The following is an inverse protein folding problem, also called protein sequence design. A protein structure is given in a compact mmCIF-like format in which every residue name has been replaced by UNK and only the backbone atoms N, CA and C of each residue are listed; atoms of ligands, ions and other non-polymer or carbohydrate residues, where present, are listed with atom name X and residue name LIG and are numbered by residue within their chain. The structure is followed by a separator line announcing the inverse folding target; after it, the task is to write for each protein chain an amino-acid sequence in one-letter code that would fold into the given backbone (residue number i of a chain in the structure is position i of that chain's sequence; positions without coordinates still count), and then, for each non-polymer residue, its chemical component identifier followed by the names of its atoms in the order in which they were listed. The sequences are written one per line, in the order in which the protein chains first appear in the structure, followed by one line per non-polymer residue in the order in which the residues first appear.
data_IF_031139387088
#
_entry.id   IF_031139387088
#
_cell.length_a   1.000
_cell.length_b   1.000
_cell.length_c   1.000
_cell.angle_alpha   90.00
_cell.angle_beta   90.00
_cell.angle_gamma   90.00
#
_symmetry.space_group_name_H-M   'P 1'
#
loop_
_entity.id
_entity.type
_entity.pdbx_description
1 polymer ?
#
# COMPACT_ATOMS: atom_id res chain seq x y z
N UNK A 1 -14.03 -13.75 -11.48
CA UNK A 1 -13.17 -12.65 -11.08
C UNK A 1 -12.71 -11.67 -11.98
N UNK A 2 -13.20 -10.57 -12.64
CA UNK A 2 -12.50 -9.35 -13.76
C UNK A 2 -11.34 -8.79 -13.15
N UNK A 3 -10.43 -8.58 -13.89
CA UNK A 3 -9.26 -8.07 -13.66
C UNK A 3 -9.43 -6.62 -13.66
N UNK A 4 -8.94 -5.98 -12.70
CA UNK A 4 -9.22 -4.56 -12.53
C UNK A 4 -7.71 -3.98 -13.58
N UNK A 5 -8.41 -2.42 -14.07
CA UNK A 5 -7.46 -2.34 -15.13
C UNK A 5 -7.26 -0.88 -14.43
N UNK A 6 -6.00 -1.04 -13.44
CA UNK A 6 -6.03 0.11 -12.65
C UNK A 6 -5.14 1.11 -13.28
N UNK A 7 -5.00 1.39 -14.03
CA UNK A 7 -3.59 2.25 -14.50
C UNK A 7 -4.95 3.25 -15.39
N UNK A 8 -6.08 3.33 -15.60
CA UNK A 8 -7.12 4.25 -16.38
C UNK A 8 -7.72 4.93 -14.46
N UNK A 9 -7.26 4.76 -13.40
CA UNK A 9 -8.00 4.95 -12.55
C UNK A 9 -7.33 6.12 -11.44
N UNK A 10 -7.79 7.09 -10.83
CA UNK A 10 -7.15 8.01 -9.82
C UNK A 10 -7.17 7.57 -8.39
N UNK A 11 -6.08 8.40 -7.54
CA UNK A 11 -5.95 7.98 -6.53
C UNK A 11 -5.89 9.11 -5.52
N UNK A 12 -6.29 9.40 -4.34
CA UNK A 12 -6.32 10.68 -3.91
C UNK A 12 -5.03 10.91 -3.31
N UNK A 13 -3.71 11.99 -3.50
CA UNK A 13 -2.65 11.98 -2.71
C UNK A 13 -2.34 12.02 -1.69
N UNK A 14 -3.60 12.53 -0.65
CA UNK A 14 -3.08 12.01 0.69
C UNK A 14 -2.68 10.83 1.64
N UNK A 15 -1.81 11.03 1.85
CA UNK A 15 -1.19 9.79 2.44
C UNK A 15 -2.32 8.94 3.24
N UNK A 16 -2.52 10.14 4.15
CA UNK A 16 -3.52 9.71 5.13
C UNK A 16 -5.24 9.04 4.62
N UNK A 17 -5.62 9.32 3.42
CA UNK A 17 -6.73 9.06 2.52
C UNK A 17 -6.76 7.95 1.82
N UNK A 18 -5.70 8.32 0.74
CA UNK A 18 -5.22 7.18 -0.23
C UNK A 18 -6.36 6.20 -1.13
N UNK A 19 -7.68 7.48 -0.74
CA UNK A 19 -8.68 6.47 -1.55
C UNK A 19 -8.68 5.93 -3.58
N UNK A 20 -8.88 4.97 -3.58
CA UNK A 20 -8.81 4.76 -5.14
C UNK A 20 -10.02 5.11 -5.73
N UNK A 21 -10.04 5.88 -6.75
CA UNK A 21 -11.15 6.70 -7.85
C UNK A 21 -11.42 6.59 -9.01
N UNK A 22 -12.63 6.83 -9.56
CA UNK A 22 -12.71 6.18 -10.87
C UNK A 22 -12.02 7.65 -11.72
N UNK A 23 -11.94 7.39 -13.27
CA UNK A 23 -10.71 7.88 -13.98
C UNK A 23 -11.19 9.68 -13.85
N UNK A 24 -12.47 9.60 -13.82
CA UNK A 24 -13.50 10.86 -14.00
C UNK A 24 -13.74 11.57 -12.91
N UNK A 25 -12.97 11.52 -11.46
CA UNK A 25 -13.12 12.02 -10.54
C UNK A 25 -12.59 14.08 -10.24
N UNK A 26 -13.53 15.05 -10.03
CA UNK A 26 -12.60 15.81 -9.55
C UNK A 26 -12.27 15.78 -8.41
N UNK A 27 -12.99 15.63 -7.21
CA UNK A 27 -12.80 15.14 -5.98
C UNK A 27 -12.77 14.45 -5.31
N UNK A 28 -11.69 13.96 -4.23
CA UNK A 28 -12.16 12.99 -3.53
C UNK A 28 -13.16 12.67 -2.80
N UNK A 29 -14.25 11.60 -2.86
CA UNK A 29 -15.26 11.73 -2.44
C UNK A 29 -15.09 11.08 -0.69
N UNK A 30 -13.84 10.56 -0.17
CA UNK A 30 -13.76 10.35 1.11
C UNK A 30 -13.23 11.33 1.88
N UNK A 31 -12.44 12.47 1.58
CA UNK A 31 -11.97 13.08 2.31
C UNK A 31 -12.10 14.61 1.94
N UNK A 32 -12.91 15.09 1.24
CA UNK A 32 -13.26 16.49 -0.03
C UNK A 32 -12.05 16.79 -0.74
N UNK A 33 -10.49 16.55 -0.72
CA UNK A 33 -9.54 16.75 -1.27
C UNK A 33 -9.50 16.44 -2.86
N UNK A 34 -8.90 17.66 -3.53
CA UNK A 34 -8.71 18.21 -5.13
C UNK A 34 -7.72 17.25 -5.36
N UNK A 35 -6.41 17.31 -4.73
CA UNK A 35 -5.36 16.38 -5.18
C UNK A 35 -5.53 15.31 -5.46
N UNK A 36 -5.73 14.76 -6.82
CA UNK A 36 -5.69 13.84 -7.59
C UNK A 36 -4.33 12.88 -8.34
N UNK A 37 -4.36 11.99 -8.91
CA UNK A 37 -3.47 11.98 -9.37
C UNK A 37 -3.49 10.49 -9.94
N UNK A 38 -3.48 10.00 -11.47
CA UNK A 38 -3.52 8.88 -11.82
C UNK A 38 -2.38 7.86 -11.45
N UNK A 39 -3.12 6.50 -10.95
CA UNK A 39 -2.29 6.06 -10.59
C UNK A 39 -1.11 4.72 -11.15
N UNK A 40 -1.30 5.32 -12.78
CA UNK A 40 -0.39 4.80 -13.62
C UNK A 40 1.02 6.05 -13.81
N UNK A 41 1.28 6.39 -12.82
CA UNK A 41 1.96 7.46 -12.88
C UNK A 41 3.15 7.05 -11.70
N UNK A 42 2.42 6.28 -10.96
CA UNK A 42 3.38 5.77 -9.84
C UNK A 42 4.34 4.95 -10.27
N UNK A 43 5.65 4.87 -9.51
CA UNK A 43 6.52 3.63 -9.52
C UNK A 43 5.79 2.32 -9.37
N UNK A 44 5.37 1.93 -8.08
CA UNK A 44 4.70 1.22 -6.93
C UNK A 44 3.55 1.66 -6.43
N UNK A 45 2.59 0.39 -6.16
CA UNK A 45 1.31 0.54 -5.09
C UNK A 45 1.08 -0.15 -4.27
N UNK A 46 0.68 0.27 -2.94
CA UNK A 46 0.16 -1.02 -1.87
C UNK A 46 -0.99 -0.51 -2.40
N UNK A 47 -1.85 -1.85 -3.05
CA UNK A 47 -3.29 -1.31 -2.73
C UNK A 47 -3.82 -2.03 -1.83
N UNK A 48 -5.26 -2.20 -1.33
CA UNK A 48 -5.94 -2.45 -0.11
C UNK A 48 -7.25 -2.06 0.01
N UNK A 49 -7.95 -2.59 0.54
CA UNK A 49 -9.43 -2.24 1.27
C UNK A 49 -9.06 -1.55 3.18
N UNK A 50 -10.19 -0.61 3.35
CA UNK A 50 -10.10 0.72 4.28
C UNK A 50 -11.70 0.06 4.69
N UNK A 51 -11.76 -1.22 4.85
CA UNK A 51 -13.29 -1.68 4.82
C UNK A 51 -13.90 -1.46 4.03
N UNK A 52 -14.39 -0.51 3.94
CA UNK A 52 -15.68 -0.49 2.70
C UNK A 52 -15.43 0.44 1.55
N UNK A 53 -14.01 0.65 1.36
CA UNK A 53 -13.43 1.81 0.06
C UNK A 53 -12.20 1.05 0.03
N UNK A 54 -11.93 1.20 -1.76
CA UNK A 54 -10.25 0.89 -1.70
C UNK A 54 -9.25 2.15 -1.62
N UNK A 55 -8.38 1.67 -1.45
CA UNK A 55 -7.08 2.21 -1.27
C UNK A 55 -6.35 2.07 -2.11
N UNK A 56 -5.25 3.21 -2.44
CA UNK A 56 -3.57 3.12 -3.01
C UNK A 56 -2.86 4.00 -2.57
N UNK A 57 -1.84 3.45 -1.73
CA UNK A 57 -0.48 4.17 -1.36
C UNK A 57 0.33 4.34 -2.17
N UNK A 58 1.00 5.36 -2.79
CA UNK A 58 1.91 5.20 -3.28
C UNK A 58 3.49 5.07 -2.74
N UNK A 59 4.07 4.14 -3.35
CA UNK A 59 5.43 3.70 -3.03
C UNK A 59 6.99 4.78 -4.01
N UNK A 60 7.68 5.18 -3.25
CA UNK A 60 8.86 6.17 -4.26
C UNK A 60 10.03 5.66 -3.78
N UNK A 61 10.59 4.93 -5.58
CA UNK A 61 11.83 4.83 -5.36
C UNK A 61 13.18 5.84 -4.50
N UNK A 62 14.06 5.81 -3.77
CA UNK A 62 14.62 6.33 -3.53
C UNK A 62 14.56 7.21 -2.08
N UNK A 63 13.44 6.51 -1.41
CA UNK A 63 12.83 7.46 -0.45
C UNK A 63 12.59 6.00 0.60
N UNK A 64 12.61 6.20 2.00
CA UNK A 64 12.17 5.08 3.13
C UNK A 64 10.93 4.24 3.10
N UNK A 65 9.73 5.42 2.32
CA UNK A 65 8.72 4.05 2.33
C UNK A 65 7.95 3.88 3.80
N UNK A 66 7.82 4.30 4.75
CA UNK A 66 7.61 3.92 6.18
C UNK A 66 6.37 4.01 6.15
N UNK A 67 5.92 2.83 6.12
CA UNK A 67 4.20 2.38 7.03
C UNK A 67 3.90 2.27 8.09
N UNK A 68 3.05 2.90 8.73
CA UNK A 68 2.76 2.67 10.27
C UNK A 68 1.49 3.48 10.30
N UNK A 69 0.93 3.40 11.97
CA UNK A 69 -0.14 4.34 12.25
C UNK A 69 0.40 5.54 12.73
N UNK A 70 0.08 6.85 12.22
CA UNK A 70 0.29 8.14 12.91
C UNK A 70 -0.50 8.50 14.22
N UNK A 71 0.22 8.90 14.96
CA UNK A 71 -0.25 9.37 16.72
C UNK A 71 -0.18 11.17 16.67
N UNK A 72 -1.12 11.32 17.31
CA UNK A 72 -1.06 12.97 18.09
C UNK A 72 0.88 13.08 18.30
N UNK A 73 1.10 14.14 17.85
CA UNK A 73 2.26 14.56 17.85
C UNK A 73 3.77 13.90 17.31
N UNK A 74 3.22 12.93 16.81
CA UNK A 74 4.09 11.91 16.02
C UNK A 74 4.95 12.58 14.41
N UNK A 75 5.90 12.02 14.30
CA UNK A 75 6.26 11.96 12.98
C UNK A 75 5.06 12.09 11.64
N UNK A 76 5.68 12.59 10.47
CA UNK A 76 4.69 12.26 9.34
C UNK A 76 5.48 10.60 8.82
N UNK A 77 4.68 9.64 8.44
CA UNK A 77 4.52 8.80 7.47
C UNK A 77 4.45 8.89 5.89
N UNK A 78 5.45 7.98 4.94
CA UNK A 78 4.87 8.25 3.79
C UNK A 78 3.48 7.51 3.47
N UNK A 79 3.48 6.28 4.22
CA UNK A 79 2.36 5.85 4.07
C UNK A 79 1.43 5.43 5.99
N UNK A 80 0.39 6.25 5.70
CA UNK A 80 -0.37 6.30 7.00
C UNK A 80 -1.55 5.38 7.00
N UNK A 81 -1.39 4.56 7.86
CA UNK A 81 -2.80 3.11 7.59
C UNK A 81 -3.62 3.89 8.86
N UNK A 82 -3.40 4.73 9.22
CA UNK A 82 -4.29 5.08 10.44
C UNK A 82 -6.08 5.35 10.41
N UNK A 83 -6.48 5.45 9.52
CA UNK A 83 -7.59 5.73 9.35
C UNK A 83 -8.23 4.03 8.38
N UNK A 84 -7.61 3.11 8.33
CA UNK A 84 -7.61 1.92 8.21
C UNK A 84 -8.51 1.18 8.88
N UNK A 85 -9.42 0.10 8.50
CA UNK A 85 -9.85 -1.16 9.23
C UNK A 85 -8.92 -2.11 9.88
N UNK A 86 -8.62 -2.39 11.23
CA UNK A 86 -7.47 -2.97 11.81
C UNK A 86 -6.42 -2.41 11.84
N UNK A 87 -6.37 -0.88 11.94
CA UNK A 87 -5.00 0.16 11.93
C UNK A 87 -4.69 -0.36 13.50
N UNK A 88 -5.00 -0.62 14.23
CA UNK A 88 -4.80 -0.89 15.83
C UNK A 88 -3.78 -1.89 15.97
N UNK A 89 -3.60 -2.66 14.74
CA UNK A 89 -2.95 -3.35 14.85
C UNK A 89 -1.71 -3.20 14.56
N UNK A 90 -1.29 -2.32 14.05
CA UNK A 90 0.03 -1.50 13.15
C UNK A 90 0.44 -0.23 14.26
N UNK A 91 1.63 -1.24 14.61
CA UNK A 91 2.99 0.22 15.04
C UNK A 91 2.89 1.10 14.37
N UNK A 92 3.38 2.11 15.25
CA UNK A 92 3.69 3.77 14.63
C UNK A 92 4.61 3.65 13.58
N UNK A 93 5.63 2.74 13.21
CA UNK A 93 7.11 2.35 12.09
C UNK A 93 6.41 1.21 12.10
N UNK A 94 5.90 0.05 11.20
CA UNK A 94 5.73 -1.34 11.45
C UNK A 94 6.82 -1.64 9.94
N UNK A 95 6.52 -1.26 8.99
CA UNK A 95 7.24 -1.50 7.61
C UNK A 95 7.70 -0.43 7.19
N UNK A 96 8.64 -0.96 6.32
CA UNK A 96 9.86 0.36 5.41
C UNK A 96 10.03 -1.03 4.24
N UNK A 97 9.57 0.15 2.77
CA UNK A 97 9.61 -0.41 1.86
C UNK A 97 10.63 -0.10 1.00
N UNK A 98 11.86 -0.44 0.35
CA UNK A 98 12.55 0.05 -0.34
C UNK A 98 13.14 -0.49 -1.89
N UNK A 99 13.41 0.16 -2.44
CA UNK A 99 14.08 -0.33 -4.05
C UNK A 99 14.96 0.06 -4.71
N UNK A 100 15.88 -1.13 -5.09
CA UNK A 100 17.17 -1.06 -4.99
C UNK A 100 17.19 -1.75 -6.60
N UNK A 101 17.55 -0.81 -7.80
CA UNK A 101 18.01 -1.76 -8.77
C UNK A 101 16.54 -2.45 -9.59
N UNK A 102 15.75 -1.27 -9.55
CA UNK A 102 14.01 -2.35 -9.70
C UNK A 102 13.81 -3.84 -8.35
N UNK A 103 14.42 -3.70 -8.36
CA UNK A 103 14.12 -4.61 -6.59
C UNK A 103 13.32 -4.27 -5.52
N UNK A 104 12.30 -4.08 -5.71
CA UNK A 104 11.48 -3.87 -3.49
C UNK A 104 11.44 -4.74 -2.65
N UNK A 105 11.97 -4.04 -1.36
CA UNK A 105 11.75 -5.17 -0.75
C UNK A 105 11.12 -4.79 0.59
N UNK A 106 10.14 -4.98 1.65
CA UNK A 106 10.10 -4.85 2.94
C UNK A 106 11.00 -5.42 4.30
N UNK A 107 11.50 -4.33 4.72
CA UNK A 107 11.93 -4.38 6.31
C UNK A 107 10.85 -4.08 7.33
N UNK A 108 10.53 -5.49 8.42
CA UNK A 108 9.98 -5.04 9.71
C UNK A 108 10.55 -4.52 10.37
N UNK A 109 10.20 -3.63 11.04
CA UNK A 109 9.95 -2.43 12.10
C UNK A 109 9.65 -2.30 13.36
N UNK A 110 8.33 -3.30 13.38
CA UNK A 110 7.30 -4.02 14.68
C UNK A 110 7.52 -5.19 15.06
N UNK A 111 6.60 -5.26 15.82
CA UNK A 111 6.74 -6.34 16.49
C UNK A 111 5.08 -7.24 16.13
N UNK A 112 3.95 -6.77 15.45
CA UNK A 112 3.22 -8.01 14.78
C UNK A 112 3.53 -7.99 13.64
N UNK A 113 3.35 -9.69 13.14
CA UNK A 113 3.36 -9.95 12.41
C UNK A 113 3.45 -9.13 10.77
N UNK A 114 4.30 -9.65 10.36
CA UNK A 114 4.32 -9.46 8.64
C UNK A 114 4.62 -10.70 7.78
N UNK A 115 3.34 -10.93 6.80
CA UNK A 115 3.25 -12.41 6.26
C UNK A 115 2.58 -11.99 4.82
N UNK A 116 4.04 -12.37 3.93
CA UNK A 116 3.84 -12.64 2.67
C UNK A 116 2.37 -13.59 2.24
N UNK A 117 1.96 -13.26 1.60
CA UNK A 117 1.45 -14.54 0.50
C UNK A 117 1.40 -14.29 -0.87
N UNK A 118 1.92 -15.51 -1.61
CA UNK A 118 2.15 -16.16 -3.01
C UNK A 118 1.61 -17.29 -3.31
N UNK A 119 1.60 -16.81 -4.26
CA UNK A 119 1.38 -18.80 -4.78
C UNK A 119 1.72 -19.97 -4.47
N UNK A 120 2.97 -19.60 -4.41
CA UNK A 120 3.82 -20.71 -3.69
C UNK A 120 3.68 -21.48 -2.13
N UNK A 121 3.27 -20.60 -1.72
CA UNK A 121 2.99 -20.45 0.06
C UNK A 121 2.56 -18.70 0.42
N UNK A 122 3.50 -19.18 1.56
CA UNK A 122 3.63 -18.04 2.67
C UNK A 122 4.77 -17.91 3.07
N UNK A 123 5.54 -16.07 3.80
CA UNK A 123 6.66 -16.28 4.17
C UNK A 123 6.11 -15.52 5.66
N UNK A 124 6.82 -15.76 6.41
CA UNK A 124 6.72 -14.48 7.78
C UNK A 124 7.94 -13.66 7.79
N UNK A 125 8.00 -12.44 8.03
CA UNK A 125 9.32 -11.64 8.12
C UNK A 125 9.10 -11.43 9.26
N UNK A 126 10.34 -11.89 10.33
CA UNK A 126 10.39 -11.65 11.63
C UNK A 126 10.70 -10.00 11.72
N UNK A 127 11.12 -10.04 13.00
CA UNK A 127 11.11 -8.45 13.03
C UNK A 127 12.90 -8.29 13.04
N UNK A 128 12.88 -7.08 12.20
CA UNK A 128 14.22 -6.63 12.24
C UNK A 128 14.85 -7.24 10.98
N UNK A 129 13.74 -8.33 10.21
CA UNK A 129 14.35 -8.55 9.12
C UNK A 129 13.88 -8.53 7.70
N UNK A 130 14.64 -8.59 6.71
CA UNK A 130 13.96 -8.09 4.78
C UNK A 130 13.16 -9.18 4.38
N UNK A 131 12.55 -8.79 3.85
CA UNK A 131 12.44 -9.86 2.27
C UNK A 131 11.90 -9.14 1.22
N UNK A 132 12.59 -9.76 -0.14
CA UNK A 132 12.46 -9.48 -1.39
C UNK A 132 10.91 -9.40 -1.92
N UNK A 133 10.67 -8.37 -2.34
CA UNK A 133 8.76 -8.70 -2.91
C UNK A 133 8.83 -8.74 -4.60
N UNK A 134 7.31 -9.09 -5.08
CA UNK A 134 7.18 -8.80 -6.30
C UNK A 134 5.90 -8.54 -6.83
N UNK A 135 5.95 -8.00 -7.96
CA UNK A 135 4.36 -7.60 -7.83
C UNK A 135 3.34 -8.37 -7.75
N UNK A 136 2.70 -8.27 -7.28
CA UNK A 136 1.63 -9.19 -6.56
C UNK A 136 0.89 -10.28 -5.54
N UNK A 137 2.43 -9.29 -4.76
CA UNK A 137 2.27 -10.16 -3.32
C UNK A 137 1.55 -9.42 -2.31
N UNK A 138 0.98 -10.17 -1.78
CA UNK A 138 0.00 -9.70 -0.45
C UNK A 138 1.00 -9.91 0.76
N UNK A 139 0.63 -8.66 1.01
CA UNK A 139 1.28 -8.49 2.65
C UNK A 139 0.16 -8.80 3.62
N UNK A 140 0.22 -8.70 4.53
CA UNK A 140 -0.34 -9.03 5.55
C UNK A 140 -0.05 -8.33 6.97
N UNK A 141 -0.03 -7.34 7.48
CA UNK A 141 0.48 -6.35 8.39
C UNK A 141 -0.39 -6.09 9.56
N UNK A 142 -0.07 -6.60 10.47
CA UNK A 142 -0.95 -6.87 11.43
C UNK A 142 -2.33 -7.53 10.95
N UNK A 143 -3.52 -6.55 10.92
CA UNK A 143 -4.84 -6.94 10.33
C UNK A 143 -4.67 -6.32 8.99
N UNK A 144 -4.21 -5.71 8.77
CA UNK A 144 -4.01 -5.13 7.34
C UNK A 144 -3.91 -6.09 6.13
N UNK A 145 -4.59 -5.63 5.27
CA UNK A 145 -3.72 -6.63 3.67
C UNK A 145 -4.28 -5.55 2.23
N UNK A 146 -2.64 -5.81 2.50
CA UNK A 146 -2.37 -4.74 1.04
C UNK A 146 -1.88 -5.60 0.01
N UNK A 147 -1.96 -5.31 -1.45
CA UNK A 147 -1.10 -5.91 -2.42
C UNK A 147 -0.08 -5.14 -3.11
N UNK A 148 1.09 -5.59 -3.41
CA UNK A 148 2.47 -5.01 -4.03
C UNK A 148 1.63 -4.66 -5.62
N UNK A 149 1.47 -3.72 -5.93
CA UNK A 149 2.45 -3.75 -7.44
C UNK A 149 3.15 -2.52 -8.03
N UNK A 150 3.94 -3.36 -8.92
CA UNK A 150 4.56 -2.66 -9.41
C UNK A 150 4.43 -2.31 -11.25
N UNK A 151 4.98 -1.01 -11.32
CA UNK A 151 4.56 -0.91 -12.69
C UNK A 151 3.15 -0.58 -13.48
N UNK A 152 2.10 -0.14 -12.01
CA UNK A 152 0.68 -0.01 -12.27
C UNK A 152 -0.06 0.25 -14.01
N UNK A 153 0.83 1.13 -14.30
CA UNK A 153 0.56 1.54 -15.58
C UNK A 153 0.39 0.12 -17.12
N UNK A 154 1.01 -1.28 -16.79
CA UNK A 154 1.24 -1.92 -17.10
C UNK A 154 0.52 -3.06 -17.25
N UNK A 155 -0.09 -2.69 -15.97
CA UNK A 155 -1.01 -3.86 -15.29
C UNK A 155 -2.80 -4.01 -15.81
N UNK A 156 -2.98 -5.37 -15.97
CA UNK A 156 -4.23 -5.55 -15.30
C UNK A 156 -4.36 -6.52 -13.72
N UNK A 157 -5.07 -5.90 -12.73
CA UNK A 157 -4.51 -6.83 -11.35
C UNK A 157 -6.00 -7.78 -11.40
N UNK A 158 -5.82 -9.13 -10.45
CA UNK A 158 -7.48 -9.60 -10.26
C UNK A 158 -7.99 -8.39 -9.04
N UNK A 159 -9.05 -8.31 -8.76
CA UNK A 159 -9.56 -7.53 -7.82
C UNK A 159 -9.35 -7.99 -6.42
N UNK A 160 -9.36 -9.61 -6.27
CA UNK A 160 -8.73 -10.13 -5.09
C UNK A 160 -7.72 -10.55 -5.47
N UNK A 161 -6.32 -10.96 -4.72
CA UNK A 161 -5.38 -11.38 -4.86
C UNK A 161 -4.91 -13.16 -5.21
N UNK A 162 -5.84 -13.81 -5.07
CA UNK A 162 -6.16 -15.01 -5.46
C UNK A 162 -5.36 -15.38 -6.62
#
# INVERSE_FOLDING_TARGET
MQPLAIGTRLRCVDRRCGTLLSADAELCDECGGSALAPIADAQALLLGDAGDRPVAFELRAGLPNVLGRSSPGGGALEIDVARMHGSESVHRRHAQFDERQGQWSVTHLGRNPIVLARPEGTVVVQPGSSAALRSGDWLQIGRIRLQLIVDPARGIYPASGT
#
